data_IF_990724130405
#
_entry.id   IF_990724130405
#
_cell.length_a   1.000
_cell.length_b   1.000
_cell.length_c   1.000
_cell.angle_alpha   90.00
_cell.angle_beta   90.00
_cell.angle_gamma   90.00
#
_symmetry.space_group_name_H-M   'P 1'
#
loop_
_entity.id
_entity.type
_entity.pdbx_description
1 polymer ?
2 non-polymer ?
3 non-polymer ?
4 non-polymer ?
5 non-polymer ?
6 water ?
#
# COMPACT_ATOMS: atom_id res chain seq x y z
N UNK A 1 -2.53 -10.81 -0.44
CA UNK A 1 -1.23 -11.31 -0.97
C UNK A 1 -1.38 -12.79 -1.31
N UNK A 2 -1.09 -13.12 -2.55
CA UNK A 2 -1.04 -14.51 -3.01
C UNK A 2 0.34 -15.05 -2.90
N UNK A 3 0.50 -16.30 -2.44
CA UNK A 3 1.80 -16.92 -2.39
C UNK A 3 2.68 -16.48 -1.25
N UNK A 4 2.07 -15.81 -0.26
CA UNK A 4 2.86 -15.30 0.87
C UNK A 4 2.77 -16.16 2.09
N UNK A 5 3.22 -15.61 3.21
CA UNK A 5 3.20 -16.27 4.50
C UNK A 5 2.71 -15.30 5.53
N UNK A 6 2.31 -15.82 6.70
CA UNK A 6 1.94 -14.97 7.81
C UNK A 6 3.15 -14.14 8.22
N UNK A 7 2.93 -12.86 8.46
CA UNK A 7 3.95 -12.02 9.05
C UNK A 7 4.10 -12.39 10.53
N UNK A 8 5.27 -12.09 11.08
CA UNK A 8 5.45 -12.13 12.55
C UNK A 8 4.74 -10.91 13.13
N UNK A 9 4.23 -11.07 14.34
CA UNK A 9 3.62 -9.93 15.01
C UNK A 9 4.60 -8.76 15.14
N UNK A 10 4.16 -7.60 14.67
CA UNK A 10 4.97 -6.45 14.78
C UNK A 10 6.10 -6.33 13.75
N UNK A 11 6.16 -7.24 12.76
CA UNK A 11 7.20 -7.23 11.76
C UNK A 11 7.14 -6.05 10.79
N UNK A 12 5.95 -5.49 10.59
CA UNK A 12 5.75 -4.44 9.61
C UNK A 12 4.98 -3.30 10.31
N UNK A 13 5.64 -2.57 11.25
CA UNK A 13 4.89 -1.69 12.17
C UNK A 13 4.41 -0.42 11.50
N UNK A 14 4.73 -0.20 10.23
CA UNK A 14 4.23 0.89 9.42
C UNK A 14 2.96 0.47 8.62
N UNK A 15 2.59 -0.83 8.59
CA UNK A 15 1.46 -1.24 7.84
C UNK A 15 0.17 -0.87 8.60
N UNK A 16 -0.79 -0.28 7.90
CA UNK A 16 -2.04 0.19 8.48
C UNK A 16 -3.22 -0.46 7.72
N UNK A 17 -4.30 -0.74 8.44
CA UNK A 17 -5.57 -1.22 7.84
C UNK A 17 -6.63 -0.11 7.86
N UNK A 18 -7.24 0.17 6.70
CA UNK A 18 -8.28 1.18 6.57
C UNK A 18 -9.62 0.51 6.40
N UNK A 19 -10.52 0.73 7.36
CA UNK A 19 -11.90 0.19 7.31
C UNK A 19 -12.88 1.29 6.98
N UNK A 20 -13.82 1.00 6.08
CA UNK A 20 -14.92 1.90 5.80
C UNK A 20 -16.05 1.50 6.70
N UNK A 21 -16.75 2.44 7.32
CA UNK A 21 -17.66 2.10 8.44
C UNK A 21 -18.73 1.20 7.94
N UNK A 22 -18.86 0.07 8.66
CA UNK A 22 -19.82 -0.99 8.24
C UNK A 22 -19.36 -2.00 7.25
N UNK A 23 -18.14 -1.84 6.76
CA UNK A 23 -17.71 -2.70 5.70
C UNK A 23 -16.45 -3.50 5.95
N UNK A 24 -15.78 -3.29 7.06
CA UNK A 24 -14.55 -3.95 7.32
C UNK A 24 -13.36 -3.39 6.51
N UNK A 25 -12.27 -4.12 6.51
CA UNK A 25 -11.06 -3.74 5.85
C UNK A 25 -11.28 -3.55 4.35
N UNK A 26 -10.89 -2.43 3.83
CA UNK A 26 -10.96 -2.09 2.37
C UNK A 26 -9.60 -1.95 1.75
N UNK A 27 -8.66 -1.28 2.41
CA UNK A 27 -7.37 -0.92 1.79
C UNK A 27 -6.34 -0.92 2.89
N UNK A 28 -5.08 -0.90 2.45
CA UNK A 28 -3.98 -0.60 3.31
C UNK A 28 -3.48 0.81 3.21
N UNK A 29 -2.55 1.13 4.07
CA UNK A 29 -1.83 2.41 4.07
C UNK A 29 -0.51 2.21 4.80
N UNK A 30 0.34 3.23 4.74
CA UNK A 30 1.59 3.21 5.50
C UNK A 30 1.71 4.44 6.38
N UNK A 31 2.26 4.25 7.59
CA UNK A 31 2.53 5.34 8.50
C UNK A 31 3.84 6.00 8.10
N UNK A 32 3.83 7.31 7.89
CA UNK A 32 5.03 8.09 7.51
C UNK A 32 5.47 9.12 8.55
N UNK A 33 4.60 9.47 9.48
CA UNK A 33 4.90 10.47 10.53
C UNK A 33 3.80 10.29 11.59
N UNK A 34 3.83 11.05 12.68
CA UNK A 34 2.76 10.83 13.67
C UNK A 34 1.36 11.15 13.13
N UNK A 35 1.25 12.01 12.12
CA UNK A 35 -0.06 12.53 11.71
C UNK A 35 -0.48 12.10 10.31
N UNK A 36 0.40 11.39 9.54
CA UNK A 36 0.12 11.14 8.12
C UNK A 36 0.37 9.71 7.71
N UNK A 37 -0.53 9.28 6.80
CA UNK A 37 -0.42 8.02 6.11
C UNK A 37 -0.31 8.25 4.63
N UNK A 38 0.33 7.29 3.92
CA UNK A 38 0.25 7.23 2.47
C UNK A 38 -0.60 6.08 2.09
N UNK A 39 -1.46 6.26 1.07
CA UNK A 39 -2.29 5.17 0.56
C UNK A 39 -2.52 5.36 -0.92
N UNK A 40 -3.50 4.67 -1.51
CA UNK A 40 -3.80 4.76 -2.95
C UNK A 40 -5.04 5.60 -3.13
N UNK A 41 -5.01 6.55 -4.05
CA UNK A 41 -6.16 7.42 -4.37
C UNK A 41 -7.41 6.62 -4.75
N UNK A 42 -7.25 5.48 -5.45
CA UNK A 42 -8.40 4.80 -6.02
C UNK A 42 -9.30 4.22 -4.91
N UNK A 43 -8.82 4.11 -3.67
CA UNK A 43 -9.57 3.54 -2.55
C UNK A 43 -10.61 4.53 -2.02
N UNK A 44 -10.48 5.80 -2.40
CA UNK A 44 -11.25 6.88 -1.79
C UNK A 44 -12.16 7.55 -2.79
N UNK A 45 -12.76 6.78 -3.69
CA UNK A 45 -13.63 7.30 -4.77
C UNK A 45 -15.08 6.93 -4.48
N UNK A 46 -15.97 7.92 -4.42
CA UNK A 46 -17.39 7.65 -4.18
C UNK A 46 -17.96 6.70 -5.22
N UNK A 47 -18.88 5.85 -4.81
CA UNK A 47 -19.74 5.18 -5.75
C UNK A 47 -21.22 5.43 -5.36
N UNK A 48 -22.16 4.92 -6.14
CA UNK A 48 -23.58 5.26 -5.84
C UNK A 48 -24.08 4.81 -4.47
N UNK A 49 -23.39 3.84 -3.87
CA UNK A 49 -23.81 3.34 -2.54
C UNK A 49 -23.05 3.91 -1.34
N UNK A 50 -21.85 4.53 -1.52
CA UNK A 50 -21.02 4.81 -0.36
C UNK A 50 -20.02 5.88 -0.76
N UNK A 51 -19.88 6.84 0.14
CA UNK A 51 -18.98 7.99 -0.13
C UNK A 51 -17.59 7.67 0.42
N UNK A 52 -16.82 6.92 -0.34
CA UNK A 52 -15.43 6.56 0.05
C UNK A 52 -14.55 7.76 0.12
N UNK A 53 -14.90 8.89 -0.54
CA UNK A 53 -14.09 10.08 -0.48
C UNK A 53 -14.21 10.89 0.81
N UNK A 54 -15.20 10.56 1.64
CA UNK A 54 -15.47 11.33 2.86
C UNK A 54 -14.64 10.79 4.01
N UNK A 55 -13.69 11.61 4.55
CA UNK A 55 -12.77 11.10 5.58
C UNK A 55 -13.53 10.59 6.82
N UNK A 56 -14.72 11.10 7.09
CA UNK A 56 -15.48 10.66 8.29
C UNK A 56 -15.99 9.27 8.17
N UNK A 57 -15.86 8.64 6.99
CA UNK A 57 -16.34 7.27 6.77
C UNK A 57 -15.35 6.20 7.13
N UNK A 58 -14.17 6.58 7.60
CA UNK A 58 -13.05 5.65 7.70
C UNK A 58 -12.56 5.49 9.13
N UNK A 59 -11.90 4.39 9.39
CA UNK A 59 -11.12 4.15 10.61
C UNK A 59 -9.83 3.52 10.16
N UNK A 60 -8.73 4.02 10.73
CA UNK A 60 -7.38 3.45 10.55
C UNK A 60 -6.99 2.63 11.79
N UNK A 61 -6.50 1.43 11.57
CA UNK A 61 -5.97 0.62 12.65
C UNK A 61 -4.47 0.50 12.46
N UNK A 62 -3.71 1.00 13.46
CA UNK A 62 -2.26 0.95 13.48
C UNK A 62 -1.86 -0.13 14.46
N UNK A 63 -0.75 -0.80 14.21
CA UNK A 63 -0.32 -1.86 15.14
C UNK A 63 -1.10 -3.16 15.04
N UNK A 64 -1.89 -3.34 13.98
CA UNK A 64 -2.78 -4.46 13.82
C UNK A 64 -2.02 -5.65 13.26
N UNK A 65 -2.38 -6.83 13.74
CA UNK A 65 -1.91 -8.10 13.24
C UNK A 65 -3.00 -8.92 12.60
N UNK A 66 -4.07 -9.16 13.38
CA UNK A 66 -5.18 -10.05 13.00
C UNK A 66 -6.45 -9.22 12.97
N UNK A 67 -7.13 -9.27 11.80
CA UNK A 67 -8.40 -8.56 11.63
C UNK A 67 -9.49 -8.97 12.62
N UNK A 68 -9.38 -10.19 13.15
CA UNK A 68 -10.38 -10.61 14.15
C UNK A 68 -10.06 -10.15 15.58
N UNK A 69 -8.90 -9.48 15.77
CA UNK A 69 -8.41 -9.05 17.09
C UNK A 69 -8.00 -7.57 17.04
N UNK A 70 -8.96 -6.71 16.72
CA UNK A 70 -8.68 -5.31 16.51
C UNK A 70 -8.56 -4.50 17.78
N UNK A 71 -8.88 -5.11 18.92
CA UNK A 71 -8.73 -4.43 20.23
C UNK A 71 -7.56 -5.04 21.01
N UNK A 72 -6.76 -5.89 20.36
CA UNK A 72 -5.60 -6.46 21.03
C UNK A 72 -4.68 -5.40 21.59
N UNK A 73 -3.89 -5.71 22.65
CA UNK A 73 -2.96 -4.74 23.17
C UNK A 73 -2.07 -4.20 22.05
N UNK A 74 -1.83 -2.91 22.09
CA UNK A 74 -0.93 -2.26 21.13
C UNK A 74 -1.64 -1.76 19.84
N UNK A 75 -2.85 -2.25 19.55
CA UNK A 75 -3.53 -1.75 18.37
C UNK A 75 -4.07 -0.35 18.70
N UNK A 76 -3.89 0.58 17.77
CA UNK A 76 -4.41 1.95 17.92
C UNK A 76 -5.47 2.19 16.85
N UNK A 77 -6.59 2.74 17.26
CA UNK A 77 -7.65 3.10 16.35
C UNK A 77 -7.60 4.59 16.19
N UNK A 78 -7.70 5.05 14.93
CA UNK A 78 -7.73 6.48 14.64
C UNK A 78 -8.74 6.80 13.58
N UNK A 79 -9.36 7.96 13.70
CA UNK A 79 -10.20 8.51 12.61
C UNK A 79 -9.30 9.38 11.69
N UNK A 80 -9.89 9.76 10.56
CA UNK A 80 -9.20 10.64 9.58
C UNK A 80 -9.81 11.98 9.59
N UNK A 81 -9.03 13.03 9.43
CA UNK A 81 -9.40 14.40 9.29
C UNK A 81 -9.55 14.79 7.82
N UNK A 82 -8.71 14.23 6.95
CA UNK A 82 -8.62 14.71 5.60
C UNK A 82 -8.07 13.54 4.75
N UNK A 83 -8.48 13.52 3.46
CA UNK A 83 -7.94 12.68 2.46
C UNK A 83 -7.45 13.61 1.33
N UNK A 84 -6.16 13.64 1.02
CA UNK A 84 -5.62 14.44 -0.08
C UNK A 84 -5.28 13.48 -1.22
N UNK A 85 -6.13 13.38 -2.23
CA UNK A 85 -5.82 12.51 -3.36
C UNK A 85 -5.02 13.31 -4.38
N UNK A 86 -4.06 12.65 -5.02
CA UNK A 86 -3.21 13.41 -5.97
C UNK A 86 -4.11 14.11 -6.97
N UNK A 87 -3.78 15.38 -7.29
CA UNK A 87 -4.65 16.10 -8.21
C UNK A 87 -4.67 15.49 -9.62
N UNK A 88 -3.65 14.71 -9.99
CA UNK A 88 -3.61 14.17 -11.32
C UNK A 88 -4.12 12.76 -11.39
N UNK A 89 -4.64 12.22 -10.28
CA UNK A 89 -5.21 10.87 -10.30
C UNK A 89 -6.34 10.82 -11.32
N UNK A 90 -6.45 9.70 -12.04
CA UNK A 90 -7.68 9.44 -12.71
C UNK A 90 -8.09 8.00 -12.62
N UNK A 91 -9.37 7.78 -12.41
CA UNK A 91 -9.85 6.48 -12.14
C UNK A 91 -10.02 5.55 -13.30
N UNK A 92 -9.74 6.03 -14.52
CA UNK A 92 -9.78 5.19 -15.71
C UNK A 92 -8.38 4.61 -15.94
N UNK A 93 -7.35 5.47 -16.00
CA UNK A 93 -5.98 4.99 -16.31
C UNK A 93 -5.28 4.52 -15.01
N UNK A 94 -5.76 4.98 -13.83
CA UNK A 94 -5.05 4.78 -12.54
C UNK A 94 -3.70 5.45 -12.48
N UNK A 95 -3.42 6.40 -13.38
CA UNK A 95 -2.21 7.19 -13.24
C UNK A 95 -2.32 8.00 -11.91
N UNK A 96 -1.12 8.25 -11.31
CA UNK A 96 -1.05 9.09 -10.09
C UNK A 96 -1.87 8.50 -8.95
N UNK A 97 -1.77 7.17 -8.77
CA UNK A 97 -2.61 6.50 -7.76
C UNK A 97 -1.97 6.59 -6.39
N UNK A 98 -2.13 7.73 -5.72
CA UNK A 98 -1.51 7.99 -4.42
C UNK A 98 -2.38 8.99 -3.69
N UNK A 99 -2.50 8.81 -2.36
CA UNK A 99 -3.25 9.73 -1.54
C UNK A 99 -2.52 9.89 -0.22
N UNK A 100 -2.80 11.01 0.46
CA UNK A 100 -2.26 11.24 1.82
C UNK A 100 -3.45 11.35 2.77
N UNK A 101 -3.38 10.63 3.88
CA UNK A 101 -4.43 10.55 4.87
C UNK A 101 -3.95 11.22 6.13
N UNK A 102 -4.72 12.21 6.62
CA UNK A 102 -4.33 12.91 7.86
C UNK A 102 -5.10 12.31 9.01
N UNK A 103 -4.36 11.75 9.97
CA UNK A 103 -4.93 11.18 11.16
C UNK A 103 -5.57 12.31 11.97
N UNK A 104 -6.69 12.01 12.61
CA UNK A 104 -7.38 13.02 13.38
C UNK A 104 -6.70 13.31 14.74
N UNK A 105 -5.96 12.32 15.27
CA UNK A 105 -5.10 12.44 16.43
C UNK A 105 -3.84 11.66 16.11
N UNK A 106 -2.66 12.13 16.59
CA UNK A 106 -1.41 11.45 16.20
C UNK A 106 -1.34 10.00 16.65
N UNK A 107 -0.61 9.20 15.89
CA UNK A 107 -0.22 7.90 16.33
C UNK A 107 0.74 7.99 17.49
N UNK A 108 0.73 7.01 18.34
CA UNK A 108 1.74 6.89 19.42
C UNK A 108 2.78 5.84 19.03
N UNK A 109 4.01 6.24 18.80
CA UNK A 109 5.05 5.29 18.40
C UNK A 109 5.29 4.26 19.46
N UNK A 110 5.49 3.02 19.07
CA UNK A 110 5.69 1.89 20.02
C UNK A 110 6.38 0.79 19.26
N UNK A 111 6.62 -0.34 19.90
CA UNK A 111 7.20 -1.42 19.08
C UNK A 111 6.32 -1.91 17.95
N UNK A 112 5.02 -1.65 18.04
CA UNK A 112 4.06 -2.10 17.05
C UNK A 112 3.70 -1.07 16.04
N UNK A 113 4.10 0.19 16.27
CA UNK A 113 3.63 1.34 15.48
C UNK A 113 4.86 2.21 15.25
N UNK A 114 5.36 2.25 13.99
CA UNK A 114 6.61 2.91 13.67
C UNK A 114 6.54 3.32 12.20
N UNK A 115 7.00 4.53 11.85
CA UNK A 115 6.89 4.95 10.45
C UNK A 115 7.92 4.24 9.58
N UNK A 116 7.58 4.10 8.31
CA UNK A 116 8.52 3.66 7.27
C UNK A 116 9.38 4.87 6.83
N UNK A 117 10.60 4.62 6.35
CA UNK A 117 11.43 5.71 5.81
C UNK A 117 10.97 6.04 4.39
N UNK A 118 11.00 7.34 4.07
CA UNK A 118 10.71 7.76 2.75
C UNK A 118 11.97 7.99 1.93
N UNK A 119 11.98 7.53 0.64
CA UNK A 119 13.17 7.72 -0.19
C UNK A 119 13.22 9.13 -0.80
N UNK A 120 14.42 9.63 -0.99
CA UNK A 120 14.60 10.88 -1.66
C UNK A 120 14.15 10.77 -3.11
N UNK A 121 13.84 11.92 -3.72
CA UNK A 121 13.35 11.96 -5.08
C UNK A 121 14.30 11.30 -6.08
N UNK A 122 15.61 11.43 -5.80
CA UNK A 122 16.57 10.90 -6.77
C UNK A 122 16.88 9.40 -6.60
N UNK A 123 16.39 8.77 -5.54
CA UNK A 123 16.72 7.37 -5.31
C UNK A 123 16.06 6.43 -6.32
N UNK A 124 16.85 5.52 -6.88
CA UNK A 124 16.39 4.48 -7.82
C UNK A 124 16.28 3.19 -7.08
N UNK A 125 15.09 2.57 -7.07
CA UNK A 125 14.96 1.16 -6.66
C UNK A 125 15.22 0.31 -7.87
N UNK A 126 16.38 -0.38 -7.93
CA UNK A 126 16.81 -0.95 -9.21
C UNK A 126 16.03 -2.18 -9.61
N UNK A 127 15.89 -2.34 -10.91
CA UNK A 127 15.32 -3.60 -11.43
C UNK A 127 16.08 -4.80 -10.88
N UNK A 128 15.34 -5.84 -10.50
CA UNK A 128 15.85 -7.06 -9.94
C UNK A 128 15.88 -7.07 -8.43
N UNK A 129 15.72 -5.92 -7.76
CA UNK A 129 15.83 -5.94 -6.31
C UNK A 129 14.61 -6.62 -5.71
N UNK A 130 14.84 -7.47 -4.70
CA UNK A 130 13.77 -8.10 -3.92
C UNK A 130 13.25 -7.10 -2.91
N UNK A 131 11.92 -6.97 -2.88
CA UNK A 131 11.23 -6.07 -1.97
C UNK A 131 9.99 -6.84 -1.48
N UNK A 132 9.26 -6.26 -0.54
CA UNK A 132 8.19 -6.99 0.14
C UNK A 132 6.87 -6.26 -0.01
N UNK A 133 5.83 -7.03 -0.30
CA UNK A 133 4.46 -6.55 -0.22
C UNK A 133 3.79 -7.16 0.98
N UNK A 134 2.96 -6.41 1.66
CA UNK A 134 2.24 -6.84 2.84
C UNK A 134 0.82 -6.41 2.79
N UNK A 135 -0.09 -7.20 3.38
CA UNK A 135 -1.48 -6.76 3.46
C UNK A 135 -2.41 -7.86 3.90
N UNK A 136 -3.67 -7.45 4.05
CA UNK A 136 -4.76 -8.33 4.45
C UNK A 136 -5.65 -8.66 3.27
N UNK A 137 -5.21 -8.44 2.04
CA UNK A 137 -6.02 -8.76 0.88
C UNK A 137 -6.17 -10.20 0.61
N UNK A 138 -6.89 -10.49 -0.47
CA UNK A 138 -7.15 -11.86 -0.91
C UNK A 138 -5.89 -12.71 -1.08
N UNK A 139 -5.98 -13.96 -0.72
CA UNK A 139 -4.86 -14.86 -0.89
C UNK A 139 -4.92 -15.70 -2.19
N UNK A 140 -6.00 -15.49 -2.94
CA UNK A 140 -6.07 -16.00 -4.33
C UNK A 140 -7.01 -15.03 -5.02
N UNK A 141 -6.85 -14.86 -6.36
CA UNK A 141 -7.75 -13.98 -7.08
C UNK A 141 -9.17 -14.50 -6.89
N UNK A 142 -10.13 -13.59 -6.59
CA UNK A 142 -11.54 -13.97 -6.43
C UNK A 142 -11.73 -14.66 -5.09
N UNK A 143 -10.67 -14.82 -4.28
CA UNK A 143 -10.72 -15.61 -3.07
C UNK A 143 -11.12 -14.78 -1.88
N UNK A 144 -10.42 -15.25 -0.59
CA UNK A 144 -10.86 -14.46 0.62
C UNK A 144 -9.66 -13.71 1.24
N UNK A 145 -9.96 -12.63 1.90
CA UNK A 145 -8.95 -11.82 2.65
C UNK A 145 -8.34 -12.62 3.76
N UNK A 146 -7.15 -12.29 4.11
CA UNK A 146 -6.45 -12.97 5.20
C UNK A 146 -6.80 -12.25 6.51
N UNK A 147 -7.06 -13.03 7.54
CA UNK A 147 -7.20 -12.49 8.90
C UNK A 147 -5.87 -12.01 9.45
N UNK A 148 -4.85 -12.78 9.10
CA UNK A 148 -3.55 -12.51 9.54
C UNK A 148 -2.77 -11.74 8.48
N UNK A 149 -2.05 -10.70 8.92
CA UNK A 149 -1.26 -9.94 7.95
C UNK A 149 -0.33 -10.90 7.17
N UNK A 150 -0.31 -10.81 5.83
CA UNK A 150 0.57 -11.60 4.95
C UNK A 150 1.71 -10.76 4.43
N UNK A 151 2.81 -11.47 4.11
CA UNK A 151 3.95 -10.88 3.46
C UNK A 151 4.33 -11.73 2.25
N UNK A 152 4.88 -11.07 1.23
CA UNK A 152 5.39 -11.79 0.06
C UNK A 152 6.58 -11.05 -0.51
N UNK A 153 7.60 -11.80 -0.96
CA UNK A 153 8.77 -11.25 -1.55
C UNK A 153 8.63 -11.21 -3.07
N UNK A 154 8.89 -10.04 -3.66
CA UNK A 154 8.65 -9.84 -5.10
C UNK A 154 9.81 -9.02 -5.64
N UNK A 155 10.08 -9.03 -6.93
CA UNK A 155 11.23 -8.30 -7.47
C UNK A 155 10.81 -7.20 -8.45
N UNK A 156 11.54 -6.08 -8.41
CA UNK A 156 11.28 -4.96 -9.34
C UNK A 156 11.54 -5.44 -10.77
N UNK A 157 10.62 -5.16 -11.66
CA UNK A 157 10.72 -5.55 -13.08
C UNK A 157 11.15 -4.33 -13.87
N UNK A 158 11.94 -4.58 -14.91
CA UNK A 158 12.38 -3.50 -15.83
C UNK A 158 11.19 -2.81 -16.45
N UNK A 159 11.27 -1.46 -16.61
CA UNK A 159 10.08 -0.72 -17.07
C UNK A 159 9.61 -1.07 -18.48
N UNK A 160 10.54 -1.31 -19.40
CA UNK A 160 10.10 -1.66 -20.79
C UNK A 160 9.41 -3.02 -20.80
N UNK A 161 9.93 -3.97 -20.00
CA UNK A 161 9.32 -5.26 -19.90
C UNK A 161 7.88 -5.10 -19.34
N UNK A 162 7.73 -4.28 -18.27
CA UNK A 162 6.41 -4.01 -17.67
C UNK A 162 5.45 -3.43 -18.69
N UNK A 163 5.90 -2.39 -19.39
CA UNK A 163 5.04 -1.76 -20.42
C UNK A 163 4.49 -2.77 -21.40
N UNK A 164 5.37 -3.69 -21.83
CA UNK A 164 5.01 -4.68 -22.84
C UNK A 164 4.10 -5.80 -22.31
N UNK A 165 4.18 -6.10 -21.02
CA UNK A 165 3.26 -7.03 -20.40
C UNK A 165 1.81 -6.54 -20.33
N UNK A 166 1.67 -5.21 -20.16
CA UNK A 166 0.37 -4.59 -19.95
C UNK A 166 0.26 -3.42 -20.95
N UNK A 167 0.05 -3.75 -22.24
CA UNK A 167 0.24 -2.72 -23.26
C UNK A 167 -0.76 -1.58 -23.14
N UNK A 168 -0.26 -0.37 -23.38
CA UNK A 168 -1.00 0.85 -23.38
C UNK A 168 -1.60 1.19 -22.02
N UNK A 169 -0.99 0.65 -20.95
CA UNK A 169 -1.52 0.84 -19.59
C UNK A 169 -0.49 1.36 -18.60
N UNK A 170 0.81 1.21 -18.83
CA UNK A 170 1.81 1.52 -17.82
C UNK A 170 2.36 2.90 -18.07
N UNK A 171 2.16 3.80 -17.13
CA UNK A 171 2.74 5.16 -17.19
C UNK A 171 4.03 5.16 -16.44
N UNK A 172 4.82 6.25 -16.55
CA UNK A 172 6.05 6.35 -15.76
C UNK A 172 5.85 6.46 -14.28
N UNK A 173 4.60 6.72 -13.78
CA UNK A 173 4.35 6.68 -12.34
C UNK A 173 4.26 5.27 -11.77
N UNK A 174 4.14 4.29 -12.67
CA UNK A 174 3.88 2.90 -12.31
C UNK A 174 5.14 2.08 -12.41
N UNK A 175 5.19 1.00 -11.65
CA UNK A 175 6.24 0.00 -11.75
C UNK A 175 5.66 -1.36 -11.47
N UNK A 176 6.08 -2.33 -12.29
CA UNK A 176 5.70 -3.70 -12.05
C UNK A 176 6.64 -4.33 -11.09
N UNK A 177 6.13 -5.13 -10.16
CA UNK A 177 6.93 -5.81 -9.16
C UNK A 177 6.36 -7.18 -8.94
N UNK A 178 7.13 -8.26 -9.04
CA UNK A 178 6.63 -9.61 -8.99
C UNK A 178 7.51 -10.53 -9.75
N UNK A 179 6.89 -11.46 -10.45
CA UNK A 179 7.63 -12.50 -11.22
C UNK A 179 6.89 -12.73 -12.48
N UNK A 180 7.59 -12.88 -13.62
CA UNK A 180 6.96 -13.29 -14.87
C UNK A 180 6.29 -14.66 -14.71
N UNK A 181 6.83 -15.49 -13.84
CA UNK A 181 6.20 -16.81 -13.62
C UNK A 181 5.00 -16.77 -12.69
N UNK A 182 4.65 -15.59 -12.14
CA UNK A 182 3.53 -15.49 -11.27
C UNK A 182 3.83 -15.98 -9.86
N UNK A 183 2.86 -16.52 -9.17
CA UNK A 183 3.04 -17.22 -7.86
C UNK A 183 2.93 -16.32 -6.65
N UNK A 184 3.58 -15.17 -6.66
CA UNK A 184 3.55 -14.24 -5.50
C UNK A 184 3.10 -12.90 -6.05
N UNK A 185 2.08 -12.32 -5.44
CA UNK A 185 1.54 -11.03 -5.98
C UNK A 185 0.67 -10.38 -4.94
N UNK A 186 0.43 -9.10 -5.06
CA UNK A 186 -0.61 -8.45 -4.34
C UNK A 186 -2.00 -8.85 -4.91
N UNK A 187 -3.04 -8.57 -4.17
CA UNK A 187 -4.36 -8.89 -4.62
C UNK A 187 -5.39 -7.96 -3.99
N UNK A 188 -6.68 -8.07 -4.33
CA UNK A 188 -7.71 -7.16 -3.83
C UNK A 188 -7.65 -7.04 -2.33
N UNK A 189 -7.71 -5.81 -1.83
CA UNK A 189 -7.60 -5.49 -0.39
C UNK A 189 -6.19 -5.17 0.02
N UNK A 190 -5.19 -5.42 -0.82
CA UNK A 190 -3.83 -5.01 -0.52
C UNK A 190 -3.57 -3.57 -0.95
N UNK A 191 -4.39 -3.05 -1.87
CA UNK A 191 -4.21 -1.68 -2.45
C UNK A 191 -3.99 -0.66 -1.37
N UNK A 192 -3.08 0.27 -1.64
CA UNK A 192 -2.77 1.32 -0.69
C UNK A 192 -1.66 1.03 0.25
N UNK A 193 -1.36 -0.27 0.47
CA UNK A 193 -0.26 -0.59 1.35
C UNK A 193 1.10 -0.31 0.73
N UNK A 194 2.13 -0.38 1.55
CA UNK A 194 3.45 -0.07 1.10
C UNK A 194 4.22 -1.26 0.53
N UNK A 195 5.06 -1.01 -0.47
CA UNK A 195 6.18 -1.88 -0.73
C UNK A 195 7.32 -1.54 0.20
N UNK A 196 7.91 -2.52 0.89
CA UNK A 196 8.95 -2.31 1.88
C UNK A 196 10.28 -2.82 1.25
N UNK A 197 11.30 -1.96 1.21
CA UNK A 197 12.61 -2.33 0.69
C UNK A 197 13.69 -2.17 1.73
N UNK A 198 14.45 -3.25 1.91
CA UNK A 198 15.56 -3.22 2.88
C UNK A 198 16.74 -2.49 2.19
N UNK A 199 17.18 -1.43 2.84
CA UNK A 199 18.21 -0.58 2.27
C UNK A 199 19.58 -0.84 2.92
N UNK A 200 20.56 0.02 2.68
CA UNK A 200 21.96 -0.40 2.83
C UNK A 200 22.41 -0.70 4.26
N UNK A 201 21.71 -0.16 5.24
CA UNK A 201 21.98 -0.45 6.67
C UNK A 201 20.87 -1.28 7.30
N UNK A 202 19.98 -1.86 6.49
CA UNK A 202 18.90 -2.71 6.97
C UNK A 202 17.62 -1.93 7.31
N UNK A 203 17.65 -0.58 7.32
CA UNK A 203 16.41 0.18 7.48
C UNK A 203 15.53 0.00 6.26
N UNK A 204 14.22 -0.01 6.51
CA UNK A 204 13.27 -0.20 5.46
C UNK A 204 12.66 1.07 4.94
N UNK A 205 12.70 1.22 3.63
CA UNK A 205 12.18 2.37 2.89
C UNK A 205 10.97 1.97 2.07
N UNK A 206 10.02 2.89 1.85
CA UNK A 206 8.89 2.62 1.03
C UNK A 206 9.23 2.80 -0.44
N UNK A 207 9.05 1.76 -1.21
CA UNK A 207 9.36 1.81 -2.64
C UNK A 207 8.19 2.20 -3.44
N UNK A 208 6.98 1.98 -2.97
CA UNK A 208 5.81 2.20 -3.81
C UNK A 208 4.57 1.89 -3.02
N UNK A 209 3.43 2.04 -3.74
CA UNK A 209 2.09 1.88 -3.18
C UNK A 209 1.39 0.80 -4.02
N UNK A 210 0.77 -0.18 -3.37
CA UNK A 210 0.01 -1.22 -4.08
C UNK A 210 -1.14 -0.53 -4.86
N UNK A 211 -1.21 -0.77 -6.18
CA UNK A 211 -2.15 -0.05 -7.04
C UNK A 211 -3.15 -0.96 -7.76
N UNK A 212 -2.70 -1.80 -8.72
CA UNK A 212 -3.65 -2.58 -9.50
C UNK A 212 -2.93 -3.74 -10.18
N UNK A 213 -3.74 -4.63 -10.78
CA UNK A 213 -3.16 -5.69 -11.59
C UNK A 213 -4.24 -6.31 -12.45
N UNK A 214 -3.78 -7.11 -13.41
CA UNK A 214 -4.71 -7.93 -14.20
C UNK A 214 -4.75 -9.32 -13.55
N UNK A 215 -5.86 -9.58 -12.71
CA UNK A 215 -5.86 -10.80 -11.91
C UNK A 215 -4.81 -10.72 -10.78
N UNK A 216 -4.45 -11.85 -10.22
CA UNK A 216 -3.41 -11.86 -9.21
C UNK A 216 -2.58 -13.13 -9.40
N UNK A 217 -1.25 -13.00 -9.40
CA UNK A 217 -0.29 -14.12 -9.42
C UNK A 217 -0.26 -14.88 -10.71
N UNK A 218 -0.86 -14.36 -11.76
CA UNK A 218 -0.83 -15.02 -13.05
C UNK A 218 0.50 -14.84 -13.75
N UNK A 219 0.88 -15.83 -14.56
CA UNK A 219 2.05 -15.75 -15.41
C UNK A 219 1.94 -14.45 -16.27
N UNK A 220 3.08 -13.74 -16.38
CA UNK A 220 3.19 -12.54 -17.23
C UNK A 220 2.26 -11.39 -16.79
N UNK A 221 1.73 -11.44 -15.56
CA UNK A 221 0.87 -10.36 -15.06
C UNK A 221 1.27 -10.00 -13.65
N UNK A 222 2.49 -9.46 -13.45
CA UNK A 222 2.87 -8.99 -12.15
C UNK A 222 2.06 -7.78 -11.73
N UNK A 223 1.88 -7.58 -10.46
CA UNK A 223 1.19 -6.41 -9.96
C UNK A 223 1.89 -5.08 -10.28
N UNK A 224 1.04 -4.06 -10.34
CA UNK A 224 1.44 -2.68 -10.64
C UNK A 224 1.36 -1.84 -9.39
N UNK A 225 2.35 -0.99 -9.19
CA UNK A 225 2.57 -0.20 -7.98
C UNK A 225 2.86 1.22 -8.39
N UNK A 226 2.43 2.18 -7.56
CA UNK A 226 2.82 3.58 -7.78
C UNK A 226 4.21 3.81 -7.21
N UNK A 227 5.12 4.39 -7.97
CA UNK A 227 6.49 4.68 -7.51
C UNK A 227 6.50 5.79 -6.49
N UNK A 228 7.25 5.66 -5.45
CA UNK A 228 7.30 6.67 -4.40
C UNK A 228 8.30 7.83 -4.56
N UNK A 229 9.54 7.63 -5.05
CA UNK A 229 10.48 8.78 -5.14
C UNK A 229 9.95 9.96 -5.90
N UNK A 230 9.17 9.69 -6.95
CA UNK A 230 8.49 10.72 -7.77
C UNK A 230 7.69 11.69 -6.94
N UNK A 231 7.16 11.19 -5.81
CA UNK A 231 6.20 11.98 -4.98
C UNK A 231 6.80 12.54 -3.73
N UNK A 232 8.13 12.44 -3.51
CA UNK A 232 8.71 12.90 -2.27
C UNK A 232 8.42 14.38 -2.02
N UNK A 233 8.60 15.23 -3.06
CA UNK A 233 8.35 16.66 -2.91
C UNK A 233 6.88 16.94 -2.73
N UNK A 234 5.99 16.21 -3.39
CA UNK A 234 4.55 16.40 -3.21
C UNK A 234 4.15 16.09 -1.78
N UNK A 235 4.71 15.00 -1.21
CA UNK A 235 4.48 14.64 0.18
C UNK A 235 4.94 15.78 1.09
N UNK A 236 6.16 16.24 0.90
CA UNK A 236 6.66 17.38 1.71
C UNK A 236 5.78 18.62 1.62
N UNK A 237 5.36 18.98 0.43
CA UNK A 237 4.56 20.17 0.24
C UNK A 237 3.21 20.08 0.93
N UNK A 238 2.60 18.90 0.93
CA UNK A 238 1.23 18.75 1.44
C UNK A 238 1.20 18.42 2.91
N UNK A 239 2.29 17.87 3.50
CA UNK A 239 2.28 17.30 4.86
C UNK A 239 3.31 17.89 5.77
N UNK A 240 4.33 18.49 5.19
CA UNK A 240 5.49 18.95 5.97
C UNK A 240 6.48 17.85 6.33
N UNK A 241 6.17 16.58 5.98
CA UNK A 241 7.03 15.45 6.23
C UNK A 241 8.10 15.31 5.16
#
# INVERSE_FOLDING_TARGET
VVGGTDADEGEWPWQVSLHALGQGHICGASLISPNWLVSAAHCYIDDRGFRYSDPTQWTAFLGLHDQSQRSAPGVQERRLKRIISHPFFNDFTFDYDIALLELEKPAEYSSMVRPICLPDASHVFPAGKAIWVTGWGHTQYGGTGALILQKGEIRVIQQTTCENLLPQQITPRMMCVGFLSGGVDSCQGDSGGPLSSVEADGRIFQAGVVSWGDGCAQRNKPGVYTRLPLFRDWIKENTGV
#
